data_IF_922157669848
#
_entry.id   IF_922157669848
#
_cell.length_a   1.000
_cell.length_b   1.000
_cell.length_c   1.000
_cell.angle_alpha   90.00
_cell.angle_beta   90.00
_cell.angle_gamma   90.00
#
_symmetry.space_group_name_H-M   'P 1'
#
loop_
_entity.id
_entity.type
_entity.pdbx_description
1 polymer ?
#
# COMPACT_ATOMS: atom_id res chain seq x y z
N UNK A 1 -7.00 6.70 -17.89
CA UNK A 1 -6.35 7.44 -16.09
C UNK A 1 -6.38 8.97 -15.88
N UNK A 2 -6.30 9.85 -16.87
CA UNK A 2 -6.51 10.58 -16.59
C UNK A 2 -7.62 12.19 -16.14
N UNK A 3 -8.61 11.03 -15.36
CA UNK A 3 -9.80 11.49 -14.22
C UNK A 3 -10.27 11.15 -13.26
N UNK A 4 -9.11 9.42 -12.88
CA UNK A 4 -9.43 8.96 -11.38
C UNK A 4 -8.05 9.73 -10.50
N UNK A 5 -8.40 10.75 -9.74
CA UNK A 5 -7.36 11.72 -9.07
C UNK A 5 -6.98 10.47 -8.13
N UNK A 6 -5.26 10.78 -7.87
CA UNK A 6 -4.40 9.91 -6.80
C UNK A 6 -5.30 9.28 -5.57
N UNK A 7 -5.85 10.26 -5.18
CA UNK A 7 -6.73 9.48 -4.33
C UNK A 7 -7.83 8.76 -4.40
N UNK A 8 -8.62 8.90 -5.36
CA UNK A 8 -9.36 7.34 -5.86
C UNK A 8 -9.14 5.57 -6.41
N UNK A 9 -7.92 6.55 -7.02
CA UNK A 9 -7.11 4.61 -7.40
C UNK A 9 -6.30 4.09 -6.06
N UNK A 10 -5.97 5.54 -5.16
CA UNK A 10 -5.74 4.64 -3.31
C UNK A 10 -6.95 3.93 -2.89
N UNK A 11 -7.85 5.27 -2.75
CA UNK A 11 -9.13 4.01 -2.32
C UNK A 11 -9.52 2.88 -2.79
N UNK A 12 -9.58 2.70 -4.17
CA UNK A 12 -10.46 1.62 -4.76
C UNK A 12 -9.56 0.60 -4.47
N UNK A 13 -7.62 0.53 -4.88
CA UNK A 13 -7.32 -0.41 -4.40
C UNK A 13 -6.85 -0.83 -2.50
N UNK A 14 -7.49 0.56 -1.61
CA UNK A 14 -7.09 0.01 -0.18
C UNK A 14 -8.77 -0.72 -0.14
N UNK A 15 -9.51 -0.39 -0.95
CA UNK A 15 -10.97 -1.16 -0.82
C UNK A 15 -10.87 -2.50 -1.32
N UNK A 16 -10.00 -3.15 -2.12
CA UNK A 16 -9.60 -4.43 -2.93
C UNK A 16 -9.01 -5.21 -1.57
N UNK A 17 -8.50 -4.63 -1.35
CA UNK A 17 -7.40 -5.61 0.01
C UNK A 17 -8.10 -5.51 1.26
N UNK A 18 -8.71 -4.35 1.80
CA UNK A 18 -9.55 -4.64 2.66
C UNK A 18 -10.68 -5.48 2.73
N UNK A 19 -11.11 -5.86 1.31
CA UNK A 19 -12.13 -6.93 1.13
C UNK A 19 -11.20 -8.14 1.48
N UNK A 20 -9.77 -8.66 0.71
CA UNK A 20 -9.13 -9.18 0.66
C UNK A 20 -9.01 -10.06 2.28
N UNK A 21 -8.39 -9.34 3.17
CA UNK A 21 -8.17 -9.39 4.65
C UNK A 21 -9.85 -9.96 5.60
N UNK A 22 -10.91 -9.07 4.69
CA UNK A 22 -11.89 -9.90 5.53
C UNK A 22 -12.41 -11.26 5.04
N UNK A 23 -11.95 -11.37 3.62
CA UNK A 23 -12.46 -13.24 3.47
C UNK A 23 -11.60 -13.90 3.89
N UNK A 24 -10.22 -13.07 4.31
CA UNK A 24 -8.95 -13.85 5.24
C UNK A 24 -9.10 -14.30 6.74
N UNK A 25 -10.05 -13.35 6.94
CA UNK A 25 -10.77 -13.85 7.84
C UNK A 25 -11.85 -14.81 8.36
N UNK A 26 -12.46 -14.93 7.31
CA UNK A 26 -13.44 -15.84 7.63
C UNK A 26 -13.15 -17.38 7.21
N UNK A 27 -12.55 -17.22 5.90
CA UNK A 27 -11.58 -18.72 5.52
C UNK A 27 -10.31 -18.38 4.90
N UNK A 28 -9.15 -19.03 6.24
CA UNK A 28 -8.21 -18.68 6.41
C UNK A 28 -7.78 -20.20 5.67
N UNK A 29 -8.25 -20.37 4.35
CA UNK A 29 -7.13 -21.01 3.66
C UNK A 29 -6.17 -21.22 2.80
N UNK A 30 -5.58 -21.22 2.13
CA UNK A 30 -4.32 -21.19 1.34
C UNK A 30 -4.79 -20.84 -0.20
N UNK A 31 -5.65 -20.99 -1.14
CA UNK A 31 -6.40 -20.68 -1.62
C UNK A 31 -6.65 -19.16 -1.74
N UNK A 32 -7.73 -18.71 -0.22
CA UNK A 32 -7.34 -17.64 -0.39
C UNK A 32 -6.71 -16.47 -0.43
N UNK A 33 -5.34 -17.08 0.69
CA UNK A 33 -4.20 -16.53 0.78
C UNK A 33 -3.55 -16.21 -0.67
N UNK A 34 -3.43 -17.24 -1.36
CA UNK A 34 -2.75 -16.99 -3.08
C UNK A 34 -3.19 -15.80 -3.45
N UNK A 35 -4.80 -16.11 -3.62
CA UNK A 35 -5.64 -15.12 -4.70
C UNK A 35 -5.69 -13.11 -3.64
N UNK A 36 -5.64 -12.97 -2.30
CA UNK A 36 -5.73 -11.50 -1.95
C UNK A 36 -3.90 -11.15 -2.49
N UNK A 37 -2.94 -12.40 -2.62
CA UNK A 37 -1.62 -11.85 -2.35
C UNK A 37 -1.59 -11.44 -3.82
N UNK A 38 -1.68 -12.20 -4.74
CA UNK A 38 -2.25 -12.08 -6.41
C UNK A 38 -2.60 -10.30 -6.45
N UNK A 39 -3.37 -10.30 -6.08
CA UNK A 39 -4.03 -8.74 -6.00
C UNK A 39 -3.72 -7.89 -5.61
N UNK A 40 -3.14 -7.96 -4.39
CA UNK A 40 -1.96 -6.99 -3.54
C UNK A 40 -0.90 -6.47 -4.28
N UNK A 41 -0.27 -7.92 -5.22
CA UNK A 41 0.96 -7.93 -6.33
C UNK A 41 0.57 -6.76 -6.83
N UNK A 42 0.11 -7.21 -7.89
CA UNK A 42 -0.98 -6.23 -8.85
C UNK A 42 -0.81 -5.35 -8.87
N UNK A 43 -1.83 -4.44 -7.75
CA UNK A 43 -1.98 -3.71 -7.10
C UNK A 43 -0.17 -2.75 -7.05
N UNK A 44 0.13 -3.10 -6.44
CA UNK A 44 1.58 -2.57 -6.30
C UNK A 44 2.60 -2.41 -7.40
N UNK A 45 2.52 -3.32 -8.44
CA UNK A 45 2.82 -3.17 -9.89
C UNK A 45 2.15 -2.44 -10.60
N UNK A 46 1.18 -1.91 -10.62
CA UNK A 46 0.46 -1.28 -11.22
C UNK A 46 0.65 0.53 -10.56
N UNK A 47 1.03 0.44 -9.17
CA UNK A 47 1.08 1.81 -8.76
C UNK A 47 2.54 2.27 -8.42
N UNK A 48 3.35 1.29 -8.55
CA UNK A 48 4.73 1.45 -8.35
C UNK A 48 5.47 2.51 -9.73
N UNK A 49 4.67 1.93 -10.66
CA UNK A 49 5.09 2.32 -11.91
C UNK A 49 5.42 3.75 -12.55
N UNK A 50 3.74 4.22 -12.15
CA UNK A 50 3.60 5.80 -12.27
C UNK A 50 4.46 6.93 -11.67
N UNK A 51 4.11 5.96 -10.14
CA UNK A 51 4.72 6.75 -8.71
C UNK A 51 6.59 7.38 -9.25
N UNK A 52 6.99 6.18 -9.31
CA UNK A 52 8.53 6.10 -9.87
C UNK A 52 8.58 6.85 -11.09
N UNK A 53 7.74 7.10 -12.01
CA UNK A 53 7.93 8.08 -13.46
C UNK A 53 7.47 9.30 -13.10
N UNK A 54 7.08 9.67 -12.03
CA UNK A 54 6.84 11.23 -11.22
C UNK A 54 8.25 11.35 -10.51
N UNK A 55 8.17 10.66 -9.39
CA UNK A 55 9.31 11.02 -8.43
C UNK A 55 10.49 10.94 -9.09
N UNK A 56 10.99 10.83 -9.83
CA UNK A 56 12.37 10.45 -10.74
C UNK A 56 12.47 11.37 -11.81
N UNK A 57 11.34 12.41 -12.31
CA UNK A 57 11.16 12.60 -13.19
C UNK A 57 12.17 13.60 -13.28
N UNK A 58 13.15 14.43 -12.25
CA UNK A 58 14.00 15.01 -11.51
C UNK A 58 15.45 14.65 -11.68
N UNK A 59 15.54 13.73 -11.72
CA UNK A 59 16.82 12.94 -11.50
C UNK A 59 17.99 12.15 -12.29
N UNK A 60 19.25 12.71 -12.35
CA UNK A 60 19.84 11.93 -12.94
C UNK A 60 19.73 10.22 -12.84
N UNK A 61 19.95 9.29 -14.01
CA UNK A 61 20.35 7.77 -14.29
C UNK A 61 20.55 7.28 -12.99
N UNK A 62 21.85 7.70 -12.96
CA UNK A 62 22.68 7.10 -12.04
C UNK A 62 21.69 7.20 -10.18
N UNK A 63 21.52 7.98 -10.09
CA UNK A 63 20.56 8.57 -8.85
C UNK A 63 19.14 7.84 -8.60
N UNK A 64 19.02 7.43 -9.73
CA UNK A 64 17.40 6.98 -9.78
C UNK A 64 17.83 5.36 -9.39
N UNK A 65 18.74 5.14 -10.23
CA UNK A 65 19.34 3.75 -9.79
C UNK A 65 19.38 3.34 -8.37
N UNK A 66 20.30 3.99 -7.81
CA UNK A 66 20.40 4.14 -6.41
C UNK A 66 19.72 4.26 -5.42
N UNK A 67 18.39 4.91 -5.48
CA UNK A 67 17.27 5.15 -5.12
C UNK A 67 16.07 4.18 -5.09
N UNK A 68 16.10 3.51 -6.31
CA UNK A 68 14.91 2.30 -6.38
C UNK A 68 15.62 1.73 -6.31
N UNK A 69 16.96 0.77 -5.86
CA UNK A 69 17.32 -0.37 -5.46
C UNK A 69 17.11 -0.01 -3.94
N UNK A 70 17.59 1.08 -3.58
CA UNK A 70 17.31 1.55 -1.81
C UNK A 70 15.62 1.23 -1.16
N UNK A 71 14.81 2.02 -2.18
CA UNK A 71 13.45 1.92 -2.01
C UNK A 71 13.02 0.56 -1.54
N UNK A 72 13.67 -0.82 -2.74
CA UNK A 72 12.94 -1.95 -2.98
C UNK A 72 13.39 -2.27 -1.66
N UNK A 73 15.07 -2.47 -1.62
CA UNK A 73 15.51 -3.48 -0.55
C UNK A 73 15.25 -2.95 0.98
N UNK A 74 15.56 -1.97 1.15
CA UNK A 74 15.46 -1.52 2.60
C UNK A 74 14.35 -1.15 2.94
N UNK A 75 13.37 -0.16 2.02
CA UNK A 75 12.04 0.45 2.52
C UNK A 75 10.73 -0.84 2.87
N UNK A 76 10.83 -1.44 1.34
CA UNK A 76 9.64 -2.20 1.09
C UNK A 76 9.89 -3.53 1.73
N UNK A 77 11.62 -4.11 1.68
CA UNK A 77 11.61 -5.48 2.55
C UNK A 77 11.84 -5.10 4.05
N UNK A 78 12.15 -4.09 4.77
CA UNK A 78 11.75 -3.67 6.23
C UNK A 78 10.21 -3.43 6.30
N UNK A 79 9.62 -2.97 6.02
CA UNK A 79 8.51 -2.94 6.23
C UNK A 79 7.52 -4.28 5.97
N UNK A 80 7.94 -4.93 5.11
CA UNK A 80 7.54 -6.62 4.70
C UNK A 80 8.35 -7.39 6.30
N UNK A 81 9.34 -7.45 6.33
CA UNK A 81 9.92 -8.28 7.83
C UNK A 81 9.16 -7.48 9.37
N UNK A 82 8.68 -5.95 9.00
CA UNK A 82 8.02 -5.53 10.37
C UNK A 82 6.86 -5.92 10.43
N UNK A 83 6.13 -6.39 9.48
CA UNK A 83 4.77 -6.92 9.35
C UNK A 83 4.75 -8.18 9.47
N UNK A 84 5.49 -8.63 9.44
CA UNK A 84 5.89 -10.39 9.77
C UNK A 84 6.19 -10.51 10.83
N UNK A 85 6.55 -9.71 11.59
CA UNK A 85 7.38 -9.46 12.92
C UNK A 85 5.85 -9.24 13.66
N UNK A 86 5.49 -8.45 13.53
CA UNK A 86 4.32 -7.63 14.06
C UNK A 86 3.25 -9.27 14.61
N UNK A 87 2.59 -9.58 12.93
CA UNK A 87 2.37 -11.11 13.17
C UNK A 87 2.50 -11.98 13.94
N UNK A 88 3.85 -12.20 13.93
CA UNK A 88 4.28 -13.25 15.11
C UNK A 88 4.21 -12.70 16.46
N UNK A 89 4.46 -11.15 16.98
CA UNK A 89 4.08 -10.80 18.18
C UNK A 89 2.63 -11.12 18.77
N UNK A 90 2.13 -10.59 17.42
CA UNK A 90 0.11 -10.72 18.09
C UNK A 90 -0.30 -11.82 18.24
N UNK A 91 0.45 -13.08 17.88
CA UNK A 91 0.05 -14.61 17.48
C UNK A 91 0.70 -14.94 19.54
N UNK A 92 2.24 -14.58 19.19
CA UNK A 92 2.65 -15.08 20.68
C UNK A 92 1.76 -14.26 21.93
N UNK A 93 1.12 -12.88 21.40
CA UNK A 93 0.62 -13.08 22.71
C UNK A 93 -1.22 -13.49 22.93
N UNK A 94 -1.06 -14.43 22.27
CA UNK A 94 -2.42 -14.98 22.54
C UNK A 94 -3.58 -14.95 21.41
N UNK A 95 -3.50 -14.10 20.33
CA UNK A 95 -4.39 -13.99 19.44
C UNK A 95 -5.01 -14.87 18.81
N UNK A 96 -6.26 -15.10 18.06
CA UNK A 96 -6.64 -15.85 17.08
C UNK A 96 -6.60 -15.10 16.27
N UNK A 97 -6.39 -16.07 14.96
CA UNK A 97 -6.07 -15.36 13.89
C UNK A 97 -7.37 -14.58 13.67
N UNK A 98 -8.95 -14.87 13.83
CA UNK A 98 -9.72 -13.66 13.62
C UNK A 98 -9.58 -11.95 14.05
N UNK A 99 -8.79 -12.43 15.11
CA UNK A 99 -8.84 -10.58 16.19
C UNK A 99 -7.26 -10.30 15.65
N UNK A 100 -6.25 -10.90 14.97
CA UNK A 100 -5.10 -10.61 13.89
C UNK A 100 -5.69 -9.18 12.69
N UNK A 101 -6.77 -10.74 12.05
CA UNK A 101 -7.26 -10.07 10.75
C UNK A 101 -8.20 -8.78 11.28
N UNK A 102 -9.12 -9.00 12.49
CA UNK A 102 -9.74 -7.89 12.72
C UNK A 102 -8.22 -6.39 13.07
N UNK A 103 -7.36 -6.46 13.82
CA UNK A 103 -6.26 -5.77 14.12
C UNK A 103 -6.38 -5.41 12.30
N UNK A 104 -5.79 -6.19 11.85
CA UNK A 104 -5.18 -5.69 10.37
C UNK A 104 -6.46 -5.08 9.56
N UNK A 105 -7.33 -5.30 9.33
CA UNK A 105 -8.38 -4.53 9.03
C UNK A 105 -8.78 -3.11 9.07
N UNK A 106 -8.71 -3.25 10.75
CA UNK A 106 -8.51 -1.77 11.29
C UNK A 106 -7.05 -0.60 11.23
N UNK A 107 -6.42 -1.32 11.18
CA UNK A 107 -4.80 -0.43 10.17
C UNK A 107 -4.98 -0.18 8.74
N UNK A 108 -5.54 -1.54 8.20
CA UNK A 108 -5.87 -0.80 6.79
C UNK A 108 -6.97 0.42 6.50
N UNK A 109 -7.54 0.57 7.03
CA UNK A 109 -8.92 1.20 7.31
C UNK A 109 -8.18 2.85 7.62
N UNK A 110 -7.00 2.87 8.34
CA UNK A 110 -6.14 4.23 8.74
C UNK A 110 -5.41 4.59 7.66
N UNK A 111 -4.67 3.32 7.19
CA UNK A 111 -3.77 4.07 6.57
C UNK A 111 -4.43 4.58 4.93
N UNK A 112 -5.98 3.67 4.76
CA UNK A 112 -6.53 3.98 3.69
C UNK A 112 -6.80 5.12 3.23
N UNK A 113 -7.47 6.14 4.71
CA UNK A 113 -7.97 6.92 4.88
C UNK A 113 -7.05 7.65 4.85
N UNK A 114 -5.64 7.69 5.44
CA UNK A 114 -4.86 8.86 5.27
C UNK A 114 -4.24 8.65 4.26
N UNK A 115 -4.47 8.03 3.28
CA UNK A 115 -3.74 7.46 1.49
C UNK A 115 -4.93 8.85 1.10
N UNK A 116 -5.63 8.75 1.28
CA UNK A 116 -7.17 9.10 0.14
C UNK A 116 -6.90 10.77 0.33
N UNK A 117 -6.74 10.78 1.95
CA UNK A 117 -6.48 12.61 2.55
C UNK A 117 -5.44 13.23 1.86
N UNK A 118 -3.82 12.22 1.73
CA UNK A 118 -3.21 12.54 1.26
C UNK A 118 -2.93 13.11 -0.11
N UNK A 119 -3.53 11.73 -0.80
CA UNK A 119 -4.03 12.11 -2.49
C UNK A 119 -4.56 13.08 -2.53
N UNK A 120 -6.02 13.80 -1.78
CA UNK A 120 -6.69 15.04 -2.14
C UNK A 120 -6.30 16.29 -1.81
N UNK A 121 -4.79 16.30 -0.65
CA UNK A 121 -4.40 17.68 -0.44
C UNK A 121 -3.03 17.44 -2.15
N UNK A 122 -2.74 16.38 -2.28
CA UNK A 122 -1.95 16.67 -3.54
C UNK A 122 -2.95 17.48 -4.42
N UNK A 123 -4.29 16.78 -4.83
CA UNK A 123 -4.52 17.66 -6.01
C UNK A 123 -5.15 19.05 -5.82
N UNK A 124 -5.05 19.13 -4.35
CA UNK A 124 -5.43 20.58 -4.00
C UNK A 124 -4.69 21.67 -4.24
N UNK A 125 -3.29 21.26 -3.68
CA UNK A 125 -1.82 21.45 -4.30
C UNK A 125 -1.33 22.22 -5.43
N UNK A 126 -1.30 20.62 -6.43
CA UNK A 126 -0.87 20.91 -8.02
C UNK A 126 -1.96 21.90 -8.52
N UNK A 127 -3.41 22.41 -8.11
CA UNK A 127 -4.07 22.97 -8.34
C UNK A 127 -4.12 24.61 -8.46
N UNK A 128 -2.48 24.81 -7.80
CA UNK A 128 -2.32 26.86 -7.49
C UNK A 128 -1.58 26.85 -8.72
N UNK A 129 -2.00 27.75 -9.52
CA UNK A 129 -1.26 28.15 -11.17
C UNK A 129 -0.23 28.69 -10.25
N UNK A 130 1.28 28.31 -10.66
CA UNK A 130 2.48 28.80 -10.13
C UNK A 130 2.41 30.44 -10.92
N UNK A 131 1.91 31.06 -10.01
CA UNK A 131 2.10 32.67 -10.46
C UNK A 131 4.15 32.63 -10.62
N UNK A 132 4.56 33.45 -11.79
CA UNK A 132 5.54 33.55 -12.49
C UNK A 132 6.19 34.33 -11.66
#
# INVERSE_FOLDING_TARGET
>A
VRRAGVGTTYGLMVAIIFSGIVVLGLWPVIVTLALVQILFRSGQFGTMKPCYDMLFSAVSEEQKYKSKNFIDTSVVRSAYLIGGWFFTLLKFIGLSIANITAVAAIGMLLLGYLGVDLGRRFERRGSRPTQA
#
